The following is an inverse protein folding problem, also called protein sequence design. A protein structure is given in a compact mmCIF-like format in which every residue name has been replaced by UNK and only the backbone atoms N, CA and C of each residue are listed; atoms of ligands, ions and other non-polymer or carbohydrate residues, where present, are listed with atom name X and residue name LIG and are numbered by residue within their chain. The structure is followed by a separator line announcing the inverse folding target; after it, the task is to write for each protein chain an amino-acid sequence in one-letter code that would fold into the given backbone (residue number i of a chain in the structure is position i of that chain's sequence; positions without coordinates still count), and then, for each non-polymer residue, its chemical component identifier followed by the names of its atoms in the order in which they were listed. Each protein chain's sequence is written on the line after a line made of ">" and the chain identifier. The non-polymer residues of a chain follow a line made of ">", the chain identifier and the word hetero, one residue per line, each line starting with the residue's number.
data_IF_430350047062
#
_entry.id   IF_430350047062
#
_cell.length_a   1.000
_cell.length_b   1.000
_cell.length_c   1.000
_cell.angle_alpha   90.00
_cell.angle_beta   90.00
_cell.angle_gamma   90.00
#
_symmetry.space_group_name_H-M   'P 1'
#
loop_
_entity.id
_entity.type
_entity.pdbx_description
1 polymer ?
#
# COMPACT_ATOMS: atom_id res chain seq x y z
N UNK A 1 3.61 -16.47 -4.93
CA UNK A 1 4.72 -15.61 -4.56
C UNK A 1 4.37 -14.13 -4.38
N UNK A 2 4.10 -13.47 -2.97
CA UNK A 2 4.55 -11.98 -2.53
C UNK A 2 5.25 -11.55 -3.04
N UNK A 3 5.70 -10.66 -3.79
CA UNK A 3 6.87 -9.64 -4.23
C UNK A 3 7.59 -9.38 -2.64
N UNK A 4 8.57 -9.43 -2.23
CA UNK A 4 9.24 -8.67 -0.98
C UNK A 4 10.19 -7.68 -2.07
N UNK A 5 10.55 -6.83 -1.93
CA UNK A 5 11.07 -5.29 -2.08
C UNK A 5 10.50 -4.27 -2.69
N UNK A 6 8.53 -3.95 -1.75
CA UNK A 6 8.20 -2.59 -2.69
C UNK A 6 9.00 -1.75 -1.98
N UNK A 7 8.65 -0.67 -3.16
CA UNK A 7 9.05 1.03 -2.51
C UNK A 7 7.95 1.81 -1.77
N UNK A 8 7.44 1.66 -0.67
CA UNK A 8 5.94 2.67 -0.35
C UNK A 8 6.04 3.65 -1.11
N UNK A 9 4.69 3.65 -1.51
CA UNK A 9 4.06 5.23 -2.22
C UNK A 9 3.15 5.91 -1.35
N UNK A 10 2.22 4.96 -0.56
CA UNK A 10 1.16 5.33 0.63
C UNK A 10 0.22 4.16 1.12
N UNK A 11 0.16 4.60 2.18
CA UNK A 11 -0.52 4.10 3.30
C UNK A 11 -1.90 5.02 3.75
N UNK A 12 -3.35 4.94 3.49
CA UNK A 12 -4.13 5.18 4.31
C UNK A 12 -5.06 4.57 4.82
N UNK A 13 -5.60 5.16 6.00
CA UNK A 13 -7.43 4.49 6.53
C UNK A 13 -8.41 5.56 6.09
N UNK A 14 -8.94 4.36 5.21
CA UNK A 14 -9.94 4.97 4.25
C UNK A 14 -11.66 4.17 5.08
N UNK A 15 -12.41 5.04 5.01
CA UNK A 15 -13.74 5.14 4.81
C UNK A 15 -14.17 4.87 3.30
N UNK A 16 -15.59 4.03 3.13
CA UNK A 16 -16.59 3.95 1.83
C UNK A 16 -18.03 4.41 2.87
N UNK A 17 -18.04 5.59 2.19
CA UNK A 17 -19.53 6.24 2.37
C UNK A 17 -20.30 6.34 1.33
N UNK A 18 -21.55 5.70 0.99
CA UNK A 18 -22.34 5.77 0.26
C UNK A 18 -21.65 5.99 -1.40
N UNK A 19 -20.56 5.12 -1.74
CA UNK A 19 -19.63 5.19 -3.28
C UNK A 19 -18.53 6.25 -3.02
N UNK A 20 -18.08 7.00 -1.73
CA UNK A 20 -17.72 8.22 -1.69
C UNK A 20 -15.85 7.41 -0.78
N UNK A 21 -15.11 7.94 -1.31
CA UNK A 21 -13.71 7.53 -0.09
C UNK A 21 -13.04 8.13 0.69
N UNK A 22 -13.80 8.11 1.91
CA UNK A 22 -12.95 9.52 3.25
C UNK A 22 -11.58 8.72 3.50
N UNK A 23 -10.74 9.93 3.55
CA UNK A 23 -9.34 9.05 3.91
C UNK A 23 -9.29 9.72 5.57
N UNK A 24 -9.74 9.06 6.55
CA UNK A 24 -9.48 8.77 7.78
C UNK A 24 -8.06 9.17 8.16
N UNK A 25 -7.63 8.35 8.07
CA UNK A 25 -6.14 8.86 8.76
C UNK A 25 -5.16 8.48 7.36
N UNK A 26 -4.06 9.24 6.97
CA UNK A 26 -2.85 9.12 6.25
C UNK A 26 -1.58 8.57 7.32
N UNK A 27 -1.52 7.24 7.19
CA UNK A 27 -0.59 6.85 7.85
C UNK A 27 1.07 7.01 7.30
N UNK A 28 1.30 6.49 5.99
CA UNK A 28 2.55 7.08 5.13
C UNK A 28 1.68 8.34 4.24
N UNK A 29 2.34 9.07 3.92
CA UNK A 29 2.20 10.52 2.84
C UNK A 29 2.25 9.88 1.54
N UNK A 30 1.09 10.04 0.66
CA UNK A 30 1.71 9.66 -0.79
C UNK A 30 3.08 10.50 -1.10
N UNK A 31 3.45 9.55 -2.35
CA UNK A 31 4.72 9.87 -2.77
C UNK A 31 4.69 9.49 -4.17
N UNK A 32 4.35 10.64 -5.17
CA UNK A 32 4.12 10.37 -6.56
C UNK A 32 5.11 9.45 -7.28
N UNK A 33 4.71 8.37 -8.31
CA UNK A 33 5.93 7.85 -9.19
C UNK A 33 6.79 8.30 -9.72
N UNK A 34 7.99 8.31 -9.45
CA UNK A 34 9.17 9.24 -9.93
C UNK A 34 10.08 8.11 -10.17
N UNK A 35 10.05 6.81 -11.15
CA UNK A 35 11.16 6.24 -11.52
C UNK A 35 12.26 6.48 -12.55
N UNK A 36 13.54 6.13 -12.11
CA UNK A 36 14.43 6.65 -12.33
C UNK A 36 14.74 6.70 -14.14
N UNK A 37 15.69 7.89 -13.97
CA UNK A 37 15.83 7.93 -15.66
C UNK A 37 16.70 6.46 -16.52
N UNK A 38 15.62 5.80 -17.58
CA UNK A 38 16.13 4.90 -18.01
C UNK A 38 16.46 4.24 -17.75
N UNK A 39 15.53 3.23 -16.20
CA UNK A 39 15.28 2.20 -15.71
C UNK A 39 14.46 1.60 -16.23
N UNK A 40 13.62 1.88 -17.60
CA UNK A 40 12.04 1.25 -17.94
C UNK A 40 10.98 1.61 -17.35
N UNK A 41 9.79 0.53 -17.66
CA UNK A 41 8.81 0.84 -16.91
C UNK A 41 8.84 0.08 -15.05
N UNK A 42 8.49 1.03 -14.82
CA UNK A 42 7.77 0.27 -13.35
C UNK A 42 7.09 0.16 -13.23
N UNK A 43 6.25 -0.52 -12.35
CA UNK A 43 4.71 -1.19 -11.64
C UNK A 43 4.69 -0.80 -10.74
N UNK A 44 3.41 0.51 -10.47
CA UNK A 44 2.78 0.62 -9.43
C UNK A 44 1.61 -0.29 -9.10
N UNK A 45 1.08 -0.28 -7.58
CA UNK A 45 0.11 -0.93 -7.55
C UNK A 45 -0.61 -0.63 -5.96
N UNK A 46 -1.80 -0.10 -6.17
CA UNK A 46 -2.84 0.28 -5.33
C UNK A 46 -3.26 -1.56 -4.97
N UNK A 47 -3.42 -2.10 -3.54
CA UNK A 47 -4.22 -2.99 -3.25
C UNK A 47 -4.80 -2.36 -1.54
N UNK A 48 -6.03 -2.64 -1.40
CA UNK A 48 -7.11 -2.47 -0.80
C UNK A 48 -7.58 -3.75 0.05
N UNK A 49 -7.51 -3.77 1.76
CA UNK A 49 -8.07 -4.36 2.08
C UNK A 49 -9.34 -4.10 3.40
N UNK A 50 -9.66 -5.18 3.67
CA UNK A 50 -11.01 -4.69 4.60
C UNK A 50 -10.06 -4.67 6.49
N UNK A 51 -10.52 -4.00 6.82
CA UNK A 51 -9.38 -3.84 8.67
C UNK A 51 -10.99 -3.43 9.18
N UNK A 52 -10.69 -4.38 10.44
CA UNK A 52 -11.86 -3.96 11.51
C UNK A 52 -11.91 -3.53 12.96
N UNK A 53 -10.37 -3.13 12.52
CA UNK A 53 -10.01 -2.19 13.92
C UNK A 53 -9.24 -1.26 13.21
N UNK A 54 -7.84 0.14 13.68
CA UNK A 54 -7.35 0.42 13.39
C UNK A 54 -6.16 0.18 13.14
N UNK A 55 -4.85 0.56 12.35
CA UNK A 55 -3.44 0.27 12.12
C UNK A 55 -2.82 -0.11 13.53
N UNK A 56 -1.96 -0.16 13.97
CA UNK A 56 -1.25 -0.08 15.26
C UNK A 56 -0.55 0.47 14.25
N UNK A 57 0.16 1.98 15.36
CA UNK A 57 1.53 2.11 15.12
C UNK A 57 2.69 1.63 14.94
N UNK A 58 3.36 0.80 15.80
CA UNK A 58 4.25 -0.04 15.75
C UNK A 58 4.45 -1.16 14.63
N UNK A 59 3.12 -1.06 13.38
CA UNK A 59 3.47 -1.91 12.27
C UNK A 59 3.40 -1.33 11.09
N UNK A 60 3.75 0.75 11.45
CA UNK A 60 3.92 1.26 10.32
C UNK A 60 5.28 0.98 10.04
N UNK A 61 5.73 1.17 9.00
CA UNK A 61 7.24 0.56 8.68
C UNK A 61 8.27 2.42 8.45
N UNK A 62 9.14 2.05 8.86
CA UNK A 62 10.23 3.07 9.22
C UNK A 62 10.81 3.51 8.06
N UNK A 63 10.80 3.06 7.30
CA UNK A 63 11.19 3.73 6.01
C UNK A 63 10.28 3.16 4.72
N UNK A 64 10.38 3.87 3.29
CA UNK A 64 9.79 3.27 2.43
C UNK A 64 10.21 1.82 1.38
N UNK A 65 11.73 2.20 1.59
CA UNK A 65 12.53 1.39 0.64
C UNK A 65 12.65 -0.31 1.46
N UNK A 66 11.84 -1.18 0.77
CA UNK A 66 12.23 -2.95 1.01
C UNK A 66 10.62 -3.09 1.84
N UNK A 67 9.65 -2.62 1.75
CA UNK A 67 8.45 -2.71 2.34
C UNK A 67 8.54 -3.82 2.15
N UNK A 68 8.16 -5.03 2.60
CA UNK A 68 6.84 -6.45 2.28
C UNK A 68 5.68 -6.30 2.61
N UNK A 69 4.69 -5.90 1.62
CA UNK A 69 3.68 -6.94 1.81
C UNK A 69 3.06 -7.30 2.38
N UNK A 70 3.43 -8.29 2.09
CA UNK A 70 3.24 -9.90 2.98
C UNK A 70 3.73 -9.64 4.48
N UNK A 71 4.82 -9.27 4.71
CA UNK A 71 4.82 -8.75 6.33
C UNK A 71 3.82 -7.93 6.96
N UNK A 72 3.65 -6.75 6.41
CA UNK A 72 3.02 -6.29 6.48
C UNK A 72 1.36 -6.40 6.56
N UNK A 73 0.84 -6.94 5.86
CA UNK A 73 -0.69 -7.72 5.94
C UNK A 73 -0.54 -8.89 6.84
N UNK A 74 0.59 -9.59 7.47
CA UNK A 74 0.33 -10.66 8.13
C UNK A 74 0.69 -9.53 9.71
N UNK A 75 1.43 -8.70 9.92
CA UNK A 75 1.49 -8.18 11.12
C UNK A 75 0.22 -7.66 11.59
N UNK A 76 -1.02 -7.09 10.49
CA UNK A 76 -2.34 -6.84 11.14
C UNK A 76 -3.12 -7.89 11.05
N UNK A 77 -2.74 -8.97 10.94
CA UNK A 77 -3.85 -9.93 11.34
C UNK A 77 -4.31 -10.34 9.82
N UNK A 78 -4.00 -9.63 8.72
CA UNK A 78 -4.55 -10.34 7.39
C UNK A 78 -3.83 -10.88 6.80
N UNK A 79 -3.10 -11.92 7.15
CA UNK A 79 -1.96 -12.69 6.50
C UNK A 79 -2.82 -13.99 5.24
N UNK A 80 -3.85 -13.98 6.09
CA UNK A 80 -4.54 -15.02 5.16
C UNK A 80 -5.95 -14.57 4.32
N UNK A 81 -5.99 -13.44 4.14
CA UNK A 81 -6.89 -12.24 3.68
C UNK A 81 -6.98 -12.01 2.31
N UNK A 82 -7.82 -12.37 1.72
CA UNK A 82 -7.40 -11.78 0.35
C UNK A 82 -8.36 -10.00 0.21
N UNK A 83 -7.21 -9.31 -1.12
CA UNK A 83 -7.43 -8.15 -0.83
C UNK A 83 -8.88 -7.86 -1.33
N UNK A 84 -9.87 -7.18 -0.80
CA UNK A 84 -11.08 -6.33 -1.56
C UNK A 84 -10.96 -5.73 -3.15
N UNK A 85 -10.14 -5.01 -3.23
CA UNK A 85 -9.38 -4.83 -4.50
C UNK A 85 -8.12 -4.83 -4.82
N UNK A 86 -7.63 -4.79 -6.16
CA UNK A 86 -6.17 -4.18 -6.43
C UNK A 86 -6.49 -3.66 -7.87
N UNK A 87 -5.68 -2.62 -8.13
CA UNK A 87 -5.19 -2.20 -9.07
C UNK A 87 -3.88 -1.85 -9.96
N UNK A 88 -3.59 -1.84 -10.62
CA UNK A 88 -2.09 -1.71 -11.42
C UNK A 88 -2.37 -0.60 -12.86
N UNK A 89 -1.13 -0.04 -12.82
CA UNK A 89 -0.55 0.94 -13.53
C UNK A 89 0.89 0.47 -13.35
N UNK A 90 2.16 1.23 -14.75
CA UNK A 90 3.02 1.29 -15.29
C UNK A 90 3.53 2.43 -15.53
N UNK A 91 4.48 3.18 -15.09
CA UNK A 91 5.42 4.58 -15.35
C UNK A 91 6.71 4.57 -15.55
N UNK A 92 7.40 5.35 -16.65
CA UNK A 92 8.43 5.55 -16.97
C UNK A 92 8.80 6.70 -17.16
N UNK A 93 9.87 7.72 -16.93
CA UNK A 93 10.69 8.82 -16.91
C UNK A 93 11.74 9.23 -18.19
#
# INVERSE_FOLDING_TARGET
>A
MCPSNYWLHWIAEIHILNDEIVIEKTIVAYEAPSPPPRSGPHRYQFILYTLDLLVPLDQVPGSRSGFNLARFITGLGLGNSDPVASFQFTAEN
#
